data_IF_511844336654
#
_entry.id   IF_511844336654
#
_cell.length_a   1.000
_cell.length_b   1.000
_cell.length_c   1.000
_cell.angle_alpha   90.00
_cell.angle_beta   90.00
_cell.angle_gamma   90.00
#
_symmetry.space_group_name_H-M   'P 1'
#
loop_
_entity.id
_entity.type
_entity.pdbx_description
1 polymer ?
#
# COMPACT_ATOMS: atom_id res chain seq x y z
N UNK A 1 15.79 -1.29 38.88
CA UNK A 1 16.02 -1.22 37.67
C UNK A 1 15.68 -0.51 36.48
N UNK A 2 16.86 0.38 36.03
CA UNK A 2 15.82 1.67 35.27
C UNK A 2 15.22 1.20 34.07
N UNK A 3 14.24 1.69 33.92
CA UNK A 3 13.06 1.45 32.78
C UNK A 3 13.86 2.07 31.77
N UNK A 4 14.28 0.67 30.24
CA UNK A 4 14.61 1.20 29.45
C UNK A 4 13.97 1.67 28.64
N UNK A 5 12.50 2.08 28.61
CA UNK A 5 11.68 2.78 28.28
C UNK A 5 11.02 4.21 28.25
N UNK A 6 12.04 4.53 29.37
CA UNK A 6 11.35 5.75 30.58
C UNK A 6 12.07 6.57 29.58
N UNK A 7 11.55 7.64 28.54
CA UNK A 7 12.39 8.76 27.85
C UNK A 7 12.23 10.06 28.81
N UNK A 8 11.75 9.67 29.78
CA UNK A 8 11.70 10.68 30.75
C UNK A 8 12.44 11.59 31.05
N UNK A 9 13.90 11.12 30.72
CA UNK A 9 15.04 12.56 31.51
C UNK A 9 16.00 11.80 30.04
N UNK A 10 15.89 12.61 28.74
CA UNK A 10 16.62 12.97 27.80
C UNK A 10 18.22 13.70 28.49
N UNK A 11 19.16 12.79 28.93
CA UNK A 11 19.91 13.14 29.33
C UNK A 11 20.86 13.89 28.06
N UNK A 12 21.04 15.61 28.40
CA UNK A 12 21.84 16.19 27.75
C UNK A 12 22.46 15.76 26.64
N UNK A 13 22.21 15.40 25.62
CA UNK A 13 23.21 15.61 24.33
C UNK A 13 23.79 16.88 24.00
N UNK A 14 24.70 16.84 23.96
CA UNK A 14 25.66 17.98 24.32
C UNK A 14 25.69 18.63 22.78
N UNK A 15 25.07 18.20 21.79
CA UNK A 15 24.95 18.52 20.50
C UNK A 15 23.97 19.64 19.90
N UNK A 16 23.73 20.51 18.88
CA UNK A 16 23.07 21.46 18.56
C UNK A 16 21.33 20.22 18.15
N UNK A 17 20.24 20.28 18.57
CA UNK A 17 19.39 19.52 17.93
C UNK A 17 18.70 20.01 16.51
N UNK A 18 18.42 19.15 15.84
CA UNK A 18 18.28 19.36 14.86
C UNK A 18 17.21 20.30 14.59
N UNK A 19 16.53 21.13 13.12
CA UNK A 19 15.67 22.05 13.19
C UNK A 19 14.58 21.45 13.31
N UNK A 20 14.18 20.79 12.50
CA UNK A 20 13.25 19.74 12.39
C UNK A 20 12.30 19.06 13.93
N UNK A 21 13.50 18.76 14.91
CA UNK A 21 13.13 18.64 16.40
C UNK A 21 12.80 20.06 17.28
N UNK A 22 13.40 21.16 16.96
CA UNK A 22 13.37 22.35 17.58
C UNK A 22 11.79 23.14 16.90
N UNK A 23 11.07 22.92 16.03
CA UNK A 23 9.99 23.38 14.69
C UNK A 23 9.23 22.89 15.36
N UNK A 24 9.15 21.50 15.81
CA UNK A 24 7.97 20.33 16.38
C UNK A 24 7.10 21.16 17.20
N UNK A 25 5.92 20.96 16.77
CA UNK A 25 4.62 21.36 17.07
C UNK A 25 4.40 21.33 18.45
N UNK A 26 4.30 21.70 19.88
CA UNK A 26 3.50 21.51 20.99
C UNK A 26 2.31 21.79 21.27
N UNK A 27 1.06 22.03 20.93
CA UNK A 27 -0.06 21.67 20.81
C UNK A 27 -0.47 21.89 19.09
N UNK A 28 -1.74 20.71 19.09
CA UNK A 28 -2.49 20.92 18.13
C UNK A 28 -2.37 22.01 17.04
N UNK A 29 -2.68 23.06 17.24
CA UNK A 29 -3.14 23.91 16.98
C UNK A 29 -2.20 25.10 15.65
N UNK A 30 -0.58 24.26 16.39
CA UNK A 30 0.42 24.70 15.80
C UNK A 30 0.75 23.48 14.76
N UNK A 31 0.04 22.42 14.13
CA UNK A 31 -0.06 21.80 13.41
C UNK A 31 0.03 22.24 12.26
N UNK A 32 0.97 22.45 11.05
CA UNK A 32 0.66 22.63 9.84
C UNK A 32 0.15 21.81 9.01
N UNK A 33 -0.89 22.18 8.07
CA UNK A 33 -1.81 21.63 7.15
C UNK A 33 -2.31 20.45 8.12
N UNK A 34 -3.23 19.53 7.59
CA UNK A 34 -4.43 18.84 7.67
C UNK A 34 -5.78 18.84 8.46
N UNK A 35 -6.01 20.22 7.77
CA UNK A 35 -7.26 20.19 8.21
C UNK A 35 -8.25 19.69 7.71
N UNK A 36 -8.21 18.64 7.03
CA UNK A 36 -8.79 17.48 6.73
C UNK A 36 -9.51 16.65 8.11
N UNK A 37 -8.17 16.79 8.91
CA UNK A 37 -8.28 15.28 10.18
C UNK A 37 -8.43 16.67 11.88
N UNK A 38 -7.39 17.42 11.84
CA UNK A 38 -7.61 18.63 12.67
C UNK A 38 -8.24 19.70 12.88
N UNK A 39 -8.98 20.36 11.69
CA UNK A 39 -9.84 21.39 11.32
C UNK A 39 -11.32 21.08 12.26
N UNK A 40 -12.04 22.36 12.20
CA UNK A 40 -13.20 22.36 12.81
C UNK A 40 -14.36 21.55 12.59
N UNK A 41 -15.02 20.71 13.30
CA UNK A 41 -15.44 19.41 12.95
C UNK A 41 -14.99 18.17 12.37
N UNK A 42 -13.88 18.18 12.24
CA UNK A 42 -12.57 17.22 11.84
C UNK A 42 -12.89 16.07 12.66
N UNK A 43 -12.51 14.67 12.23
CA UNK A 43 -12.48 13.68 13.07
C UNK A 43 -11.72 13.99 14.43
N UNK A 44 -10.51 13.94 15.02
CA UNK A 44 -9.79 14.19 15.25
C UNK A 44 -10.26 15.41 16.44
N UNK A 45 -11.21 16.62 16.13
CA UNK A 45 -11.29 18.00 16.48
C UNK A 45 -12.56 17.44 17.56
N UNK A 46 -13.88 16.17 16.85
CA UNK A 46 -14.98 15.48 17.25
C UNK A 46 -14.72 14.79 17.91
N UNK A 47 -13.30 14.16 18.61
CA UNK A 47 -13.22 12.99 19.29
C UNK A 47 -12.43 13.61 20.83
N UNK A 48 -11.61 14.81 20.85
CA UNK A 48 -11.32 15.67 21.47
C UNK A 48 -12.33 16.17 22.23
N UNK A 49 -12.89 17.09 21.47
CA UNK A 49 -14.19 17.67 22.36
C UNK A 49 -15.16 17.14 22.76
N UNK A 50 -15.53 15.56 22.76
CA UNK A 50 -16.30 14.45 23.49
C UNK A 50 -15.52 13.50 24.73
N UNK A 51 -14.66 13.93 25.25
CA UNK A 51 -13.72 12.54 25.31
C UNK A 51 -13.49 12.22 25.02
N UNK A 52 -14.14 11.25 23.66
CA UNK A 52 -13.78 9.86 23.29
C UNK A 52 -12.62 9.66 22.21
N UNK A 53 -11.51 9.70 22.78
CA UNK A 53 -10.48 8.76 21.77
C UNK A 53 -10.39 7.72 21.67
N UNK A 54 -10.45 6.85 20.52
CA UNK A 54 -10.49 5.82 19.73
C UNK A 54 -9.57 5.40 19.65
N UNK A 55 -9.22 4.36 19.38
CA UNK A 55 -7.94 3.67 18.24
C UNK A 55 -7.89 4.09 16.72
N UNK A 56 -6.35 4.45 16.37
CA UNK A 56 -6.31 5.47 15.37
C UNK A 56 -5.33 3.92 14.90
N UNK A 57 -5.31 4.78 13.23
CA UNK A 57 -4.47 4.42 12.31
C UNK A 57 -3.99 5.78 11.05
N UNK A 58 -3.25 6.38 11.44
CA UNK A 58 -2.73 7.54 10.27
C UNK A 58 -2.15 6.99 8.98
N UNK A 59 -2.78 6.72 8.10
CA UNK A 59 -2.57 6.41 6.89
C UNK A 59 -2.12 8.04 6.13
N UNK A 60 -0.51 7.72 5.74
CA UNK A 60 -0.30 8.75 4.67
C UNK A 60 1.00 8.90 4.60
N UNK A 61 1.42 9.76 3.81
CA UNK A 61 3.40 9.92 3.22
C UNK A 61 4.27 10.17 4.32
N UNK A 62 5.78 10.22 4.04
CA UNK A 62 6.51 10.45 5.43
C UNK A 62 6.40 12.04 5.51
N UNK A 63 7.06 12.58 6.53
CA UNK A 63 7.27 13.77 6.84
C UNK A 63 5.83 15.02 7.33
N UNK A 64 4.93 14.29 7.34
CA UNK A 64 3.09 14.94 7.29
C UNK A 64 2.53 14.93 8.78
N UNK A 65 3.78 14.81 9.46
CA UNK A 65 3.20 15.02 11.08
C UNK A 65 2.42 14.01 12.02
N UNK A 66 2.55 12.79 11.30
CA UNK A 66 1.76 11.16 12.03
C UNK A 66 2.76 11.11 13.44
N UNK A 67 3.72 11.32 13.57
CA UNK A 67 4.24 10.81 14.92
C UNK A 67 4.00 12.33 15.79
N UNK A 68 4.23 13.51 15.18
CA UNK A 68 3.73 14.46 16.14
C UNK A 68 2.59 14.58 16.36
N UNK A 69 1.43 14.40 15.82
CA UNK A 69 0.15 14.63 16.38
C UNK A 69 0.00 13.49 17.25
N UNK A 70 0.50 11.99 16.70
CA UNK A 70 0.12 10.76 17.69
C UNK A 70 0.69 11.70 19.19
N UNK A 71 1.50 12.35 19.25
CA UNK A 71 2.22 12.52 20.52
C UNK A 71 1.18 14.08 21.42
N UNK A 72 0.96 14.65 20.54
CA UNK A 72 0.04 15.71 20.91
C UNK A 72 -1.33 15.26 21.37
N UNK A 73 -1.67 14.34 20.67
CA UNK A 73 -2.79 13.61 21.14
C UNK A 73 -2.76 12.74 22.80
N UNK A 74 -1.45 12.54 22.88
CA UNK A 74 -1.46 11.73 23.99
C UNK A 74 -1.36 13.25 25.28
N UNK A 75 -0.69 13.99 25.20
CA UNK A 75 -0.71 15.36 25.84
C UNK A 75 -1.92 15.74 26.37
N UNK A 76 -2.58 16.24 25.04
CA UNK A 76 -4.44 16.69 25.18
C UNK A 76 -5.50 15.25 25.71
N UNK A 77 -4.84 14.41 25.90
CA UNK A 77 -5.65 13.27 26.94
C UNK A 77 -5.04 12.78 28.01
N UNK A 78 -4.13 13.58 28.39
CA UNK A 78 -2.98 12.84 29.65
C UNK A 78 -3.04 11.44 29.60
N UNK A 79 -2.83 10.49 28.24
CA UNK A 79 -2.14 9.30 28.39
C UNK A 79 -0.46 9.41 28.41
N UNK A 80 0.02 8.50 29.17
CA UNK A 80 1.46 7.71 28.66
C UNK A 80 1.78 7.32 27.53
N UNK A 81 2.43 8.25 26.86
CA UNK A 81 2.84 7.93 25.67
C UNK A 81 4.05 7.28 25.56
N UNK A 82 3.30 6.23 24.72
CA UNK A 82 4.89 4.63 24.17
C UNK A 82 4.92 4.80 22.98
N UNK A 83 6.34 5.00 22.57
CA UNK A 83 6.68 4.84 21.09
C UNK A 83 7.83 3.66 20.80
N UNK A 84 6.98 2.79 19.86
CA UNK A 84 7.59 1.54 19.36
C UNK A 84 8.20 1.78 17.99
N UNK A 85 8.83 1.02 17.02
CA UNK A 85 9.56 0.76 15.73
C UNK A 85 8.72 -0.11 15.18
N UNK A 86 7.73 -0.81 14.61
CA UNK A 86 7.73 -2.30 13.82
C UNK A 86 8.79 -2.83 13.71
N UNK A 87 9.75 -2.25 13.13
CA UNK A 87 11.18 -2.57 12.26
C UNK A 87 12.16 -3.22 13.27
N UNK A 88 12.08 -2.45 14.61
CA UNK A 88 12.98 -3.09 15.67
C UNK A 88 12.47 -3.74 16.63
N UNK A 89 11.28 -3.73 16.86
CA UNK A 89 10.43 -4.42 17.96
C UNK A 89 10.09 -6.08 17.71
N UNK A 90 10.69 -6.37 18.40
CA UNK A 90 10.32 -8.12 18.59
C UNK A 90 8.72 -8.50 19.18
N UNK A 91 8.19 -9.80 19.11
CA UNK A 91 7.13 -10.26 20.51
C UNK A 91 7.85 -10.04 21.75
N UNK A 92 8.74 -10.38 22.26
CA UNK A 92 9.24 -10.11 23.45
C UNK A 92 9.28 -8.86 23.80
N UNK A 93 9.58 -7.66 23.33
CA UNK A 93 9.39 -6.17 22.88
C UNK A 93 8.17 -5.53 23.46
N UNK A 94 7.22 -6.40 22.79
CA UNK A 94 5.82 -6.11 22.70
C UNK A 94 4.84 -6.73 24.09
N UNK A 95 5.57 -8.19 24.58
CA UNK A 95 4.66 -8.16 25.69
C UNK A 95 5.28 -6.98 26.98
N UNK A 96 6.82 -6.65 27.12
CA UNK A 96 7.13 -5.84 28.13
C UNK A 96 6.08 -4.85 28.26
N UNK A 97 5.92 -3.93 26.56
CA UNK A 97 5.21 -2.94 26.79
C UNK A 97 3.78 -3.05 26.87
N UNK A 98 3.34 -3.73 26.96
CA UNK A 98 2.08 -4.35 27.22
C UNK A 98 1.81 -4.26 28.81
N UNK A 99 2.59 -5.19 29.23
CA UNK A 99 2.63 -5.86 30.95
C UNK A 99 3.31 -4.20 31.93
N UNK A 100 3.62 -3.23 31.14
CA UNK A 100 4.18 -1.87 31.61
C UNK A 100 2.49 -0.99 31.34
N UNK A 101 2.05 -1.38 30.81
CA UNK A 101 0.89 -0.59 30.33
C UNK A 101 -0.44 -1.18 31.42
N UNK A 102 -0.41 -2.17 31.54
CA UNK A 102 -1.72 -2.46 32.48
C UNK A 102 -0.93 -2.32 33.60
N UNK A 103 0.25 -2.35 34.16
CA UNK A 103 0.57 -1.64 35.90
C UNK A 103 0.04 -0.32 35.65
N UNK A 104 0.88 0.59 34.39
CA UNK A 104 0.30 1.71 34.49
C UNK A 104 -1.51 2.27 34.45
N UNK A 105 -2.24 1.05 33.98
CA UNK A 105 -3.32 1.10 34.27
C UNK A 105 -4.20 0.98 35.72
N UNK A 106 -3.58 0.53 36.02
CA UNK A 106 -4.03 -0.13 37.42
C UNK A 106 -3.63 0.96 38.17
N UNK A 107 -2.72 1.87 37.96
CA UNK A 107 -2.68 3.22 38.68
C UNK A 107 -2.69 4.38 38.01
N UNK A 108 -4.09 3.80 37.51
CA UNK A 108 -5.12 5.06 36.87
C UNK A 108 -4.63 5.65 35.64
N UNK A 109 -3.37 5.21 35.56
CA UNK A 109 -3.09 6.09 34.21
C UNK A 109 -2.95 5.36 32.86
N UNK A 110 -3.59 5.87 31.59
CA UNK A 110 -3.96 5.63 30.47
C UNK A 110 -1.97 5.10 29.46
N UNK A 111 -2.23 4.45 28.42
CA UNK A 111 -1.37 4.13 27.52
C UNK A 111 -1.64 4.29 26.39
N UNK A 112 -1.27 5.73 25.50
CA UNK A 112 -1.09 5.65 23.89
C UNK A 112 0.06 4.72 23.50
N UNK A 113 -0.41 3.85 22.94
CA UNK A 113 1.30 3.02 21.80
C UNK A 113 0.99 3.65 20.58
N UNK A 114 1.72 4.41 20.31
CA UNK A 114 2.80 4.51 18.93
C UNK A 114 3.11 3.87 18.45
N UNK A 115 2.88 3.14 17.32
CA UNK A 115 3.66 1.98 16.77
C UNK A 115 4.05 2.48 15.07
N UNK A 116 5.08 3.06 14.93
CA UNK A 116 5.84 3.57 13.54
C UNK A 116 5.95 2.29 12.49
N UNK A 117 5.29 2.34 11.50
CA UNK A 117 5.25 1.41 10.38
C UNK A 117 4.77 0.17 10.57
N UNK A 118 3.53 0.66 11.33
CA UNK A 118 2.84 -0.77 12.03
C UNK A 118 2.17 -1.94 10.75
N UNK A 119 2.54 -1.75 9.52
CA UNK A 119 2.21 -2.54 8.17
C UNK A 119 3.33 -3.48 8.62
N UNK A 120 4.67 -3.29 9.11
CA UNK A 120 5.84 -4.59 9.20
C UNK A 120 5.51 -4.99 10.07
N UNK A 121 4.48 -5.33 11.03
CA UNK A 121 4.25 -6.54 11.53
C UNK A 121 3.38 -7.42 11.07
N UNK A 122 4.02 -8.88 11.16
CA UNK A 122 2.87 -9.90 10.42
C UNK A 122 2.20 -10.08 11.39
N UNK A 123 1.14 -10.84 11.03
CA UNK A 123 -0.12 -11.05 11.53
C UNK A 123 -0.75 -11.59 12.83
N UNK A 124 0.17 -12.54 13.25
CA UNK A 124 0.66 -13.00 14.52
C UNK A 124 0.96 -11.70 15.64
N UNK A 125 2.05 -10.96 15.01
CA UNK A 125 2.15 -9.63 15.83
C UNK A 125 0.88 -8.86 15.92
N UNK A 126 0.17 -8.54 14.80
CA UNK A 126 -0.85 -7.10 14.86
C UNK A 126 -1.92 -8.17 15.79
N UNK A 127 -2.13 -9.30 16.04
CA UNK A 127 -3.19 -10.04 16.79
C UNK A 127 -3.23 -10.07 17.91
N UNK A 128 -1.65 -9.84 18.60
CA UNK A 128 -0.95 -9.38 19.98
C UNK A 128 -1.69 -8.21 20.29
N UNK A 129 -2.05 -6.83 19.73
CA UNK A 129 -2.83 -5.90 20.01
C UNK A 129 -3.89 -5.89 20.37
N UNK A 130 -5.05 -6.78 20.00
CA UNK A 130 -6.10 -6.99 20.06
C UNK A 130 -6.69 -7.35 21.29
N UNK A 131 -6.45 -7.42 22.85
CA UNK A 131 -6.77 -8.32 23.12
C UNK A 131 -6.62 -6.70 24.17
N UNK A 132 -5.74 -5.91 24.19
CA UNK A 132 -5.10 -4.67 25.17
C UNK A 132 -5.79 -3.57 24.07
N UNK A 133 -6.12 -3.90 23.13
CA UNK A 133 -6.93 -2.77 22.59
C UNK A 133 -8.63 -3.22 23.16
N UNK A 134 -9.27 -4.12 23.70
CA UNK A 134 -10.52 -4.45 23.60
C UNK A 134 -10.90 -4.30 24.99
N UNK A 135 -9.68 -4.51 26.19
CA UNK A 135 -9.79 -4.34 27.50
C UNK A 135 -9.52 -2.93 27.69
N UNK A 136 -8.86 -1.85 26.85
CA UNK A 136 -8.69 -0.39 27.13
C UNK A 136 -7.21 -0.64 27.71
N UNK A 137 -6.48 -1.28 27.32
CA UNK A 137 -4.91 -1.14 28.52
C UNK A 137 -4.00 -0.29 27.10
N UNK A 138 -4.39 -0.27 26.36
CA UNK A 138 -3.93 0.32 25.65
C UNK A 138 -4.76 1.18 24.47
N UNK A 139 -4.48 2.68 24.19
CA UNK A 139 -5.11 2.96 22.91
C UNK A 139 -4.12 2.97 21.91
N UNK A 140 -4.31 2.59 20.79
CA UNK A 140 -3.15 1.98 19.95
C UNK A 140 -3.48 3.12 18.80
N UNK A 141 -2.32 4.05 18.30
CA UNK A 141 -2.07 4.51 17.28
C UNK A 141 -1.19 3.63 16.31
N UNK A 142 -2.05 3.60 15.26
CA UNK A 142 -0.83 2.54 14.25
C UNK A 142 -0.39 3.97 13.01
N UNK A 143 1.06 4.20 12.60
CA UNK A 143 1.57 4.79 11.41
C UNK A 143 1.47 4.00 10.60
N UNK A 144 1.65 4.12 9.18
CA UNK A 144 1.92 3.54 7.81
C UNK A 144 1.71 4.56 6.82
N UNK A 145 2.82 4.06 5.55
CA UNK A 145 2.34 4.56 4.57
C UNK A 145 2.32 3.99 3.47
N UNK A 146 1.64 2.55 3.74
CA UNK A 146 0.92 1.47 3.02
C UNK A 146 -0.14 1.93 3.00
N UNK A 147 -0.96 1.18 2.32
CA UNK A 147 -2.51 1.06 2.22
C UNK A 147 -3.19 0.35 3.73
N UNK A 148 -3.66 0.77 4.42
CA UNK A 148 -3.94 -0.43 5.58
C UNK A 148 -4.94 -1.24 5.46
N UNK A 149 -6.08 -1.09 4.18
CA UNK A 149 -6.50 -1.86 3.68
C UNK A 149 -6.01 -3.23 3.71
N UNK A 150 -4.75 -3.37 2.80
CA UNK A 150 -4.10 -4.63 2.32
C UNK A 150 -3.39 -5.18 3.26
N UNK A 151 -2.68 -3.93 4.52
CA UNK A 151 -1.52 -4.57 4.85
C UNK A 151 -1.96 -4.87 6.60
N UNK A 152 -2.91 -4.90 7.25
CA UNK A 152 -3.61 -4.64 7.89
C UNK A 152 -4.84 -6.21 8.28
N UNK A 153 -4.56 -6.77 9.29
CA UNK A 153 -5.19 -7.84 9.34
C UNK A 153 -6.92 -6.98 9.83
N UNK A 154 -8.22 -7.51 9.19
CA UNK A 154 -9.23 -7.36 9.49
C UNK A 154 -10.02 -6.57 10.96
N UNK A 155 -9.13 -7.54 11.56
CA UNK A 155 -9.80 -7.40 13.36
C UNK A 155 -9.15 -5.74 13.78
N UNK A 156 -8.02 -5.66 13.51
CA UNK A 156 -7.00 -4.43 13.81
C UNK A 156 -8.25 -3.40 13.60
N UNK A 157 -8.41 -3.25 12.11
CA UNK A 157 -8.86 -2.51 11.61
C UNK A 157 -10.62 -2.12 11.52
N UNK A 158 -11.53 -3.19 12.03
CA UNK A 158 -12.51 -3.22 12.94
C UNK A 158 -12.44 -2.20 14.29
N UNK A 159 -11.40 -2.73 14.61
CA UNK A 159 -11.43 -1.44 16.44
C UNK A 159 -10.59 -0.21 16.54
N UNK A 160 -9.77 0.37 14.81
CA UNK A 160 -9.35 1.71 14.83
C UNK A 160 -10.45 2.42 13.95
N UNK A 161 -9.98 3.74 13.78
CA UNK A 161 -10.31 4.65 12.63
C UNK A 161 -8.91 4.58 12.17
N UNK A 162 -9.37 4.78 10.60
CA UNK A 162 -8.20 5.12 9.71
C UNK A 162 -8.23 6.30 9.35
N UNK A 163 -7.46 7.69 9.63
CA UNK A 163 -7.32 8.89 9.21
C UNK A 163 -6.56 9.19 8.48
N UNK A 164 -6.59 9.39 7.09
CA UNK A 164 -5.62 10.38 6.00
C UNK A 164 -4.68 11.15 6.05
N UNK A 165 -3.60 11.37 6.33
CA UNK A 165 -2.97 12.41 6.42
C UNK A 165 -2.30 12.66 5.18
N UNK A 166 -2.43 13.91 4.10
CA UNK A 166 -2.46 14.15 3.12
C UNK A 166 -0.70 15.15 2.96
N UNK A 167 -0.07 14.95 1.92
CA UNK A 167 1.07 16.23 1.59
C UNK A 167 0.70 17.34 2.01
N UNK A 168 1.57 18.02 2.65
CA UNK A 168 1.57 19.56 3.09
C UNK A 168 1.55 19.90 1.77
N UNK A 169 0.25 21.05 1.49
CA UNK A 169 0.53 22.17 0.16
C UNK A 169 1.86 22.75 0.65
N UNK A 170 1.98 23.75 -0.59
CA UNK A 170 3.24 24.84 -1.31
C UNK A 170 2.77 25.82 -0.11
N UNK A 171 1.87 26.58 0.38
CA UNK A 171 1.58 27.66 1.07
C UNK A 171 1.79 26.88 2.55
N UNK A 172 1.52 25.32 3.38
CA UNK A 172 1.61 24.92 4.35
C UNK A 172 3.45 24.78 4.37
N UNK A 173 4.24 23.99 3.56
CA UNK A 173 5.75 24.42 3.12
C UNK A 173 6.17 25.49 2.74
N UNK A 174 5.57 27.06 2.89
CA UNK A 174 6.20 28.46 2.86
C UNK A 174 5.84 28.80 4.38
N UNK A 175 4.97 28.47 5.07
CA UNK A 175 4.72 29.04 6.26
C UNK A 175 5.87 27.78 7.12
N UNK A 176 6.21 26.45 6.98
CA UNK A 176 7.00 26.57 8.10
C UNK A 176 8.42 27.10 7.30
N UNK A 177 8.82 26.60 6.22
CA UNK A 177 10.18 27.91 6.10
C UNK A 177 9.85 29.44 6.53
N UNK A 178 8.84 30.07 6.62
CA UNK A 178 9.13 31.01 7.34
C UNK A 178 9.13 31.23 8.74
N UNK A 179 8.77 29.93 9.63
CA UNK A 179 8.66 30.21 10.89
C UNK A 179 10.54 29.18 11.43
N UNK A 180 10.89 28.61 10.27
CA UNK A 180 12.24 27.97 10.41
C UNK A 180 13.13 29.37 10.24
N UNK A 181 13.29 30.33 8.95
CA UNK A 181 13.64 31.69 9.11
C UNK A 181 13.75 32.50 10.38
N UNK A 182 12.33 32.36 11.18
CA UNK A 182 12.19 33.22 12.50
C UNK A 182 12.96 32.42 13.67
N UNK A 183 12.56 31.15 13.75
CA UNK A 183 13.71 30.53 14.45
C UNK A 183 15.44 30.20 14.58
N UNK A 184 16.10 30.37 13.15
CA UNK A 184 17.39 30.28 12.71
C UNK A 184 18.02 32.14 13.05
N UNK A 185 16.70 32.99 12.92
CA UNK A 185 16.91 34.51 12.84
C UNK A 185 17.87 35.57 11.95
N UNK A 186 17.06 34.68 10.78
CA UNK A 186 18.20 34.91 9.46
C UNK A 186 16.98 34.69 8.26
N UNK A 187 17.24 35.12 7.02
CA UNK A 187 16.47 34.69 6.33
C UNK A 187 17.72 33.74 5.46
N UNK A 188 16.69 32.58 4.58
CA UNK A 188 17.80 32.10 3.51
C UNK A 188 17.86 32.73 2.22
N UNK A 189 19.17 32.51 1.94
CA UNK A 189 20.02 33.17 1.19
C UNK A 189 19.47 32.83 -0.47
N UNK A 190 18.30 32.69 -0.85
CA UNK A 190 17.39 32.33 -1.92
C UNK A 190 16.61 33.41 -2.71
N UNK A 191 16.71 33.57 -3.75
CA UNK A 191 16.02 34.16 -4.51
C UNK A 191 14.17 33.98 -4.39
N UNK A 192 13.42 34.27 -5.24
CA UNK A 192 11.45 34.07 -5.24
C UNK A 192 12.01 32.64 -5.74
N UNK A 193 12.59 32.36 -7.05
CA UNK A 193 12.36 31.24 -8.13
C UNK A 193 13.11 29.74 -7.16
N UNK A 194 14.25 30.59 -6.77
CA UNK A 194 14.90 29.27 -5.56
C UNK A 194 14.18 29.10 -4.74
N UNK A 195 13.63 29.59 -3.99
CA UNK A 195 12.63 29.42 -2.85
C UNK A 195 11.49 28.77 -3.39
N UNK A 196 10.28 28.97 -4.57
CA UNK A 196 9.72 27.80 -4.92
C UNK A 196 10.48 26.51 -5.01
N UNK A 197 11.45 26.32 -6.19
CA UNK A 197 12.12 24.95 -6.20
C UNK A 197 12.83 24.34 -4.93
N UNK A 198 12.76 24.77 -3.25
CA UNK A 198 13.21 24.18 -2.08
C UNK A 198 11.48 23.78 -1.78
N UNK A 199 10.79 24.50 -2.04
CA UNK A 199 8.99 24.17 -1.87
C UNK A 199 8.86 22.75 -2.90
N UNK A 200 9.14 22.95 -4.19
CA UNK A 200 8.91 21.70 -4.77
C UNK A 200 9.81 20.28 -5.19
N UNK A 201 10.83 20.59 -4.20
CA UNK A 201 12.11 19.81 -4.17
C UNK A 201 11.26 19.03 -2.65
N UNK A 202 10.57 19.75 -1.49
CA UNK A 202 9.98 18.82 -0.35
C UNK A 202 9.03 18.56 -0.65
N UNK A 203 8.46 18.28 -1.84
CA UNK A 203 6.89 17.57 -2.36
C UNK A 203 6.11 17.06 -0.98
N UNK A 204 6.23 18.51 0.02
CA UNK A 204 4.96 18.23 0.57
C UNK A 204 5.25 17.32 2.14
N UNK A 205 6.86 17.28 2.07
CA UNK A 205 7.35 16.39 3.25
C UNK A 205 8.23 17.59 4.07
N UNK A 206 7.19 18.02 5.01
CA UNK A 206 7.85 19.27 6.43
C UNK A 206 9.06 18.56 6.64
N UNK A 207 9.33 17.28 7.00
CA UNK A 207 10.65 16.94 7.73
C UNK A 207 11.68 17.12 6.57
N UNK A 208 11.49 16.62 5.41
CA UNK A 208 12.78 17.19 4.27
C UNK A 208 12.81 18.54 4.27
N UNK A 209 11.81 19.65 4.34
CA UNK A 209 12.00 20.65 3.92
C UNK A 209 12.75 21.33 5.12
N UNK A 210 12.50 21.00 6.28
CA UNK A 210 12.90 21.47 7.61
C UNK A 210 14.73 21.02 7.86
N UNK A 211 15.07 19.70 6.62
CA UNK A 211 16.32 19.14 6.65
C UNK A 211 17.01 20.25 5.92
N UNK A 212 16.61 20.22 4.48
CA UNK A 212 17.02 21.40 3.47
C UNK A 212 17.12 22.96 4.03
N UNK A 213 16.09 22.87 4.74
CA UNK A 213 16.30 24.45 5.24
C UNK A 213 17.60 24.61 6.66
N UNK A 214 18.15 23.98 6.91
CA UNK A 214 18.66 23.64 8.09
C UNK A 214 20.81 23.62 6.97
N UNK A 215 20.47 22.51 5.62
CA UNK A 215 21.74 22.65 5.45
C UNK A 215 21.71 24.43 4.47
N UNK A 216 20.66 24.07 3.80
CA UNK A 216 20.77 25.92 3.35
C UNK A 216 21.11 26.39 4.00
N UNK A 217 20.93 26.97 5.36
CA UNK A 217 21.02 28.20 6.41
C UNK A 217 22.66 28.23 6.46
N UNK A 218 23.16 27.07 7.12
CA UNK A 218 24.51 26.35 7.40
C UNK A 218 25.31 27.00 5.81
N UNK A 219 25.12 27.22 4.97
CA UNK A 219 26.08 27.77 3.80
C UNK A 219 26.34 29.59 3.55
N UNK A 220 27.38 30.03 3.67
CA UNK A 220 28.25 31.08 3.47
C UNK A 220 27.81 31.39 2.19
N UNK A 221 27.13 32.99 2.09
CA UNK A 221 27.14 32.90 0.18
C UNK A 221 26.98 35.03 0.68
N UNK A 222 27.70 35.39 -0.60
CA UNK A 222 27.35 36.64 -1.09
C UNK A 222 26.07 37.27 -1.81
N UNK A 223 25.26 36.27 -1.97
CA UNK A 223 24.25 36.57 -2.74
C UNK A 223 23.12 35.80 -2.51
N UNK A 224 21.77 36.17 -2.70
CA UNK A 224 20.80 35.29 -3.55
C UNK A 224 21.11 33.83 -4.14
N UNK A 225 20.54 33.11 -3.95
CA UNK A 225 21.02 31.47 -4.56
C UNK A 225 19.71 31.43 -5.49
N UNK A 226 19.97 31.20 -6.88
CA UNK A 226 19.05 30.96 -8.35
C UNK A 226 18.77 29.52 -8.35
N UNK A 227 17.86 29.15 -8.58
CA UNK A 227 17.35 27.58 -8.73
C UNK A 227 18.81 26.44 -9.29
N UNK A 228 19.31 26.94 -10.68
CA UNK A 228 20.32 26.04 -10.82
C UNK A 228 21.68 26.09 -9.90
N UNK A 229 21.78 27.28 -9.03
CA UNK A 229 22.81 26.76 -8.28
C UNK A 229 22.30 26.69 -7.03
N UNK A 230 21.18 26.35 -6.33
CA UNK A 230 20.56 25.59 -5.42
C UNK A 230 20.18 23.87 -5.73
N UNK A 231 20.15 23.90 -7.03
CA UNK A 231 19.90 22.42 -7.22
C UNK A 231 21.71 22.05 -7.55
N UNK A 232 22.60 22.37 -8.11
CA UNK A 232 23.60 22.00 -8.08
C UNK A 232 24.58 21.95 -6.67
N UNK A 233 24.36 22.87 -5.41
CA UNK A 233 24.68 22.70 -4.43
C UNK A 233 24.26 21.65 -3.33
N UNK A 234 22.83 21.18 -3.84
CA UNK A 234 21.79 20.49 -3.19
C UNK A 234 22.19 18.96 -3.34
N UNK A 235 23.37 18.76 -4.77
CA UNK A 235 23.36 17.77 -5.64
C UNK A 235 22.11 17.11 -5.63
N UNK A 236 20.72 17.99 -5.78
CA UNK A 236 19.54 17.13 -5.91
C UNK A 236 19.34 17.44 -7.18
N UNK A 237 18.65 16.38 -8.31
CA UNK A 237 17.95 16.71 -9.47
C UNK A 237 16.63 17.58 -8.61
N UNK A 238 15.86 18.62 -9.40
CA UNK A 238 14.76 19.55 -9.37
C UNK A 238 14.08 17.93 -9.62
N UNK A 239 13.03 17.76 -8.91
CA UNK A 239 12.01 16.29 -9.06
C UNK A 239 12.95 14.90 -8.56
N UNK A 240 12.54 15.15 -6.86
CA UNK A 240 12.76 13.45 -6.85
C UNK A 240 11.65 12.67 -7.18
N UNK A 241 11.28 11.63 -7.48
CA UNK A 241 10.81 10.89 -7.55
C UNK A 241 10.44 10.46 -5.73
N UNK A 242 9.20 10.43 -5.68
CA UNK A 242 8.55 9.88 -4.46
C UNK A 242 7.74 8.52 -4.61
N UNK A 243 8.52 7.45 -4.26
CA UNK A 243 8.42 5.97 -4.39
C UNK A 243 7.38 6.07 -3.58
N UNK A 244 6.39 6.83 -2.33
CA UNK A 244 5.57 6.21 -1.60
C UNK A 244 4.11 7.35 -1.52
N UNK A 245 4.39 7.80 -2.63
CA UNK A 245 3.03 8.87 -2.55
C UNK A 245 2.04 8.56 -3.81
N UNK A 246 1.57 9.72 -3.84
CA UNK A 246 -0.04 9.98 -5.34
C UNK A 246 0.74 9.38 -6.41
N UNK A 247 1.70 10.35 -6.39
CA UNK A 247 2.83 10.92 -8.17
C UNK A 247 2.97 8.94 -8.28
N UNK A 248 3.35 8.29 -7.73
CA UNK A 248 4.16 7.18 -7.96
C UNK A 248 2.85 6.23 -8.54
N UNK A 249 1.76 6.37 -7.83
CA UNK A 249 0.82 5.56 -7.32
C UNK A 249 -0.35 6.23 -9.17
N UNK A 250 0.05 8.20 -9.71
CA UNK A 250 -0.67 8.14 -10.72
C UNK A 250 0.63 7.49 -11.83
N UNK A 251 1.83 7.55 -11.59
CA UNK A 251 2.64 7.44 -13.01
C UNK A 251 2.51 5.57 -13.35
N UNK A 252 2.70 4.89 -12.32
CA UNK A 252 1.82 4.23 -12.72
C UNK A 252 1.12 3.10 -13.12
N UNK A 253 -0.21 4.06 -12.74
CA UNK A 253 -1.40 3.74 -13.68
C UNK A 253 -1.79 4.66 -14.74
N UNK A 254 -0.60 5.27 -15.49
CA UNK A 254 -0.19 6.02 -16.73
C UNK A 254 0.15 5.16 -17.70
N UNK A 255 1.43 4.23 -16.68
CA UNK A 255 2.03 3.02 -17.77
C UNK A 255 1.03 2.15 -17.83
N UNK A 256 0.17 1.53 -16.95
CA UNK A 256 -0.77 0.49 -17.47
C UNK A 256 -1.73 0.85 -18.21
N UNK A 257 -2.57 2.12 -18.33
CA UNK A 257 -3.30 2.69 -19.29
C UNK A 257 -2.62 3.07 -20.41
N UNK A 258 -1.73 3.15 -20.80
CA UNK A 258 -1.05 3.28 -22.20
C UNK A 258 -0.73 1.64 -22.68
N UNK A 259 -0.53 0.66 -21.84
CA UNK A 259 -0.41 -0.43 -22.40
C UNK A 259 -1.65 -1.20 -22.66
N UNK A 260 -2.92 -0.99 -21.76
CA UNK A 260 -4.02 -0.98 -21.65
C UNK A 260 -4.50 -0.32 -23.07
N UNK A 261 -4.59 1.05 -23.25
CA UNK A 261 -4.72 1.45 -24.37
C UNK A 261 -3.78 0.83 -25.70
N UNK A 262 -3.03 0.19 -26.08
CA UNK A 262 -2.42 0.02 -27.15
C UNK A 262 -1.15 1.11 -27.68
N UNK A 263 -0.67 1.61 -26.77
CA UNK A 263 0.05 2.82 -27.11
C UNK A 263 1.47 2.89 -26.09
N UNK A 264 2.56 2.00 -27.15
CA UNK A 264 4.01 1.44 -26.98
C UNK A 264 4.17 2.60 -26.39
N UNK A 265 4.40 3.86 -27.40
CA UNK A 265 5.34 4.97 -27.27
C UNK A 265 5.23 5.83 -25.81
N UNK A 266 3.95 6.01 -25.23
CA UNK A 266 3.45 6.37 -24.36
C UNK A 266 4.00 5.51 -22.85
N UNK A 267 3.73 3.98 -23.08
CA UNK A 267 4.43 2.94 -22.10
C UNK A 267 5.43 3.54 -22.12
N UNK A 268 6.34 3.47 -23.01
CA UNK A 268 7.83 3.35 -22.93
C UNK A 268 8.46 4.75 -22.23
N UNK A 269 7.55 6.01 -22.70
CA UNK A 269 7.77 7.62 -21.91
C UNK A 269 7.55 6.98 -20.28
N UNK A 270 6.58 6.40 -20.22
CA UNK A 270 6.49 6.21 -18.67
C UNK A 270 7.03 5.83 -17.91
N UNK A 271 7.52 4.38 -18.58
CA UNK A 271 8.28 3.43 -17.84
C UNK A 271 9.78 4.38 -17.74
N UNK A 272 10.51 4.66 -18.95
CA UNK A 272 11.64 5.83 -18.77
C UNK A 272 11.29 6.57 -17.63
N UNK A 273 10.40 7.60 -17.39
CA UNK A 273 10.08 8.50 -16.34
C UNK A 273 10.04 8.08 -15.05
N UNK A 274 9.22 6.88 -14.96
CA UNK A 274 9.60 6.00 -13.62
C UNK A 274 11.07 5.48 -13.13
N UNK A 275 12.44 4.73 -13.90
CA UNK A 275 13.56 4.81 -14.10
C UNK A 275 13.81 5.79 -13.96
N UNK A 276 14.19 7.03 -14.27
CA UNK A 276 15.07 8.37 -14.03
C UNK A 276 14.21 8.97 -12.56
N UNK A 277 13.38 8.49 -12.14
CA UNK A 277 12.85 8.84 -11.09
C UNK A 277 13.23 8.00 -9.88
N UNK A 278 13.92 6.87 -10.40
CA UNK A 278 14.82 5.90 -9.20
C UNK A 278 14.15 5.10 -9.27
N UNK A 279 12.81 4.72 -9.46
CA UNK A 279 11.52 3.30 -9.18
C UNK A 279 12.57 1.89 -9.61
N UNK A 280 12.36 0.94 -8.52
CA UNK A 280 13.48 -0.15 -8.78
C UNK A 280 13.15 -0.77 -9.98
N UNK A 281 13.29 -1.19 -11.25
CA UNK A 281 13.26 -1.61 -12.51
C UNK A 281 12.49 -3.54 -11.55
N UNK A 282 12.76 -4.03 -10.60
CA UNK A 282 12.47 -5.50 -10.37
C UNK A 282 10.84 -4.64 -9.54
N UNK A 283 10.05 -3.69 -9.72
CA UNK A 283 8.89 -3.03 -8.85
C UNK A 283 8.20 -3.51 -10.39
N UNK A 284 8.87 -2.43 -11.38
CA UNK A 284 8.34 -2.50 -12.70
C UNK A 284 7.70 -3.55 -13.47
N UNK A 285 8.50 -4.38 -13.32
CA UNK A 285 9.02 -6.26 -13.80
C UNK A 285 7.32 -6.49 -13.24
N UNK A 286 7.15 -6.80 -11.92
CA UNK A 286 6.31 -7.29 -11.27
C UNK A 286 4.77 -6.54 -11.48
N UNK A 287 4.60 -5.42 -12.34
CA UNK A 287 3.46 -4.34 -12.42
C UNK A 287 3.42 -5.05 -13.45
N UNK A 288 4.24 -5.15 -14.68
CA UNK A 288 4.06 -5.67 -16.22
C UNK A 288 3.49 -7.20 -16.18
N UNK A 289 4.06 -7.91 -15.18
CA UNK A 289 3.63 -9.24 -15.13
C UNK A 289 2.23 -9.11 -14.84
N UNK A 290 1.50 -8.26 -14.26
CA UNK A 290 0.52 -8.23 -13.66
C UNK A 290 -0.48 -8.09 -14.98
N UNK A 291 0.20 -7.02 -15.72
CA UNK A 291 -0.73 -6.22 -17.06
C UNK A 291 -0.84 -7.76 -17.79
N UNK A 292 0.25 -8.87 -18.03
CA UNK A 292 0.08 -9.77 -19.18
C UNK A 292 -1.15 -9.90 -18.70
N UNK A 293 -1.57 -10.66 -17.31
CA UNK A 293 -2.63 -11.83 -16.88
C UNK A 293 -3.86 -10.86 -17.00
N UNK A 294 -3.83 -9.71 -16.35
CA UNK A 294 -4.92 -9.00 -16.37
C UNK A 294 -5.73 -8.29 -17.61
N UNK A 295 -5.00 -7.63 -18.70
CA UNK A 295 -5.55 -6.90 -19.74
C UNK A 295 -5.19 -7.72 -20.84
N UNK A 296 -4.21 -8.95 -21.18
CA UNK A 296 -3.79 -9.51 -21.86
C UNK A 296 -4.51 -10.68 -21.97
N UNK A 297 -4.09 -11.49 -20.93
CA UNK A 297 -4.78 -12.73 -20.59
C UNK A 297 -4.64 -13.97 -21.28
N UNK A 298 -6.14 -14.25 -21.89
CA UNK A 298 -5.86 -15.59 -22.83
C UNK A 298 -6.06 -14.69 -24.35
N UNK A 299 -5.91 -14.00 -24.33
CA UNK A 299 -6.22 -13.40 -25.82
C UNK A 299 -4.59 -13.47 -26.58
N UNK A 300 -3.47 -13.25 -25.54
CA UNK A 300 -2.37 -13.68 -25.47
C UNK A 300 -1.41 -14.76 -24.84
N UNK A 301 -1.64 -16.12 -24.81
CA UNK A 301 -0.97 -16.98 -23.89
C UNK A 301 0.68 -16.50 -23.73
N UNK A 302 0.89 -16.57 -24.72
CA UNK A 302 2.56 -16.01 -24.65
C UNK A 302 2.98 -14.55 -23.53
N UNK A 303 2.20 -13.66 -23.07
CA UNK A 303 2.00 -12.47 -23.17
C UNK A 303 3.17 -12.90 -21.15
N UNK A 304 2.46 -13.35 -20.86
CA UNK A 304 3.38 -13.55 -19.12
C UNK A 304 4.00 -14.32 -19.61
N UNK A 305 4.97 -15.11 -20.34
CA UNK A 305 6.34 -16.03 -20.49
C UNK A 305 6.95 -15.20 -20.77
N UNK A 306 6.43 -13.95 -21.64
CA UNK A 306 7.65 -12.65 -21.97
C UNK A 306 7.65 -11.90 -20.99
N UNK A 307 6.73 -11.89 -20.43
CA UNK A 307 7.30 -10.89 -19.13
C UNK A 307 8.29 -11.40 -17.77
N UNK A 308 8.07 -12.87 -17.90
CA UNK A 308 9.09 -13.48 -16.94
C UNK A 308 10.17 -13.79 -17.52
N UNK A 309 10.37 -13.87 -19.16
CA UNK A 309 11.93 -14.14 -18.89
C UNK A 309 12.30 -12.51 -19.06
N UNK A 310 11.72 -11.71 -19.35
CA UNK A 310 12.27 -10.51 -19.46
C UNK A 310 12.60 -10.04 -18.14
N UNK A 311 11.77 -10.30 -17.20
CA UNK A 311 12.50 -9.92 -15.70
C UNK A 311 13.38 -10.81 -15.42
N UNK A 312 13.45 -12.39 -15.14
CA UNK A 312 14.69 -13.18 -15.33
C UNK A 312 16.04 -12.27 -16.06
N UNK A 313 15.83 -12.06 -17.02
CA UNK A 313 17.09 -11.17 -17.81
C UNK A 313 17.56 -10.23 -17.30
N UNK A 314 16.66 -8.97 -16.88
CA UNK A 314 16.95 -8.11 -15.80
C UNK A 314 17.59 -9.16 -14.50
N UNK A 315 17.19 -9.52 -13.77
CA UNK A 315 17.96 -10.48 -12.88
C UNK A 315 18.98 -10.62 -12.90
N UNK A 316 20.18 -11.35 -14.49
CA UNK A 316 21.18 -11.64 -14.73
C UNK A 316 21.56 -10.57 -15.09
N UNK A 317 21.10 -9.95 -15.89
CA UNK A 317 22.14 -8.43 -16.43
C UNK A 317 22.33 -7.32 -15.61
N UNK A 318 21.37 -7.30 -14.21
CA UNK A 318 21.16 -5.42 -14.35
C UNK A 318 20.60 -4.56 -14.70
N UNK A 319 21.02 -3.22 -13.99
CA UNK A 319 20.62 -1.88 -14.53
C UNK A 319 21.88 -1.60 -15.28
N UNK A 320 22.26 -0.36 -16.13
CA UNK A 320 21.20 -0.39 -17.08
C UNK A 320 20.90 -1.62 -17.98
N UNK A 321 21.63 -2.61 -18.38
CA UNK A 321 21.22 -3.29 -19.25
C UNK A 321 20.08 -4.02 -19.41
N UNK A 322 19.33 -4.71 -18.27
CA UNK A 322 18.45 -5.29 -18.11
C UNK A 322 17.35 -4.94 -18.41
N UNK A 323 17.67 -3.29 -18.08
CA UNK A 323 16.22 -2.35 -18.54
C UNK A 323 15.47 -2.59 -19.59
N UNK A 324 16.71 -3.06 -20.75
CA UNK A 324 16.29 -2.85 -22.44
C UNK A 324 15.06 -4.20 -21.98
N UNK A 325 15.23 -5.34 -21.74
CA UNK A 325 14.60 -6.54 -21.34
C UNK A 325 12.97 -6.01 -21.04
N UNK A 326 12.79 -5.64 -20.18
CA UNK A 326 11.83 -5.00 -19.58
C UNK A 326 10.75 -4.34 -20.64
N UNK A 327 12.09 -3.13 -21.18
CA UNK A 327 11.20 -1.93 -22.07
C UNK A 327 10.36 -2.94 -23.73
N UNK A 328 11.20 -4.27 -23.72
CA UNK A 328 10.91 -5.13 -24.96
C UNK A 328 9.56 -5.57 -24.23
N UNK A 329 9.13 -6.38 -23.57
CA UNK A 329 8.17 -7.10 -22.83
C UNK A 329 7.60 -5.83 -23.17
N UNK A 330 7.54 -5.06 -22.23
CA UNK A 330 6.54 -3.15 -22.25
C UNK A 330 5.89 -3.38 -23.91
N UNK A 331 6.52 -3.26 -24.70
CA UNK A 331 6.01 -2.65 -26.06
C UNK A 331 5.43 -4.14 -26.65
N UNK A 332 5.66 -5.22 -26.37
CA UNK A 332 4.95 -6.11 -26.67
C UNK A 332 3.85 -6.59 -26.16
N UNK A 333 3.34 -6.06 -24.65
CA UNK A 333 2.46 -6.21 -23.95
C UNK A 333 1.19 -5.17 -24.90
N UNK A 334 1.62 -3.75 -25.14
CA UNK A 334 1.24 -2.74 -25.77
C UNK A 334 0.51 -2.84 -27.06
N UNK A 335 1.35 -3.78 -28.05
CA UNK A 335 0.50 -4.16 -29.43
C UNK A 335 0.15 -5.54 -29.03
N UNK A 336 0.17 -6.45 -27.85
CA UNK A 336 -0.54 -7.25 -27.84
C UNK A 336 -2.21 -7.30 -27.89
N UNK A 337 -2.90 -8.38 -28.36
CA UNK A 337 -4.55 -8.58 -28.61
C UNK A 337 -5.15 -8.28 -26.93
N UNK A 338 -5.83 -7.42 -26.29
CA UNK A 338 -6.30 -7.34 -25.43
C UNK A 338 -7.72 -8.15 -24.59
N UNK A 339 -7.62 -8.69 -23.96
CA UNK A 339 -8.36 -9.47 -22.92
C UNK A 339 -8.65 -9.36 -21.68
N UNK A 340 -9.44 -8.86 -20.81
CA UNK A 340 -9.65 -8.88 -19.21
C UNK A 340 -10.68 -10.16 -18.89
N UNK A 341 -10.95 -11.23 -19.83
CA UNK A 341 -11.92 -11.83 -19.41
C UNK A 341 -11.99 -13.00 -18.33
N UNK A 342 -10.29 -12.82 -17.82
CA UNK A 342 -9.58 -14.22 -16.97
C UNK A 342 -10.06 -12.39 -15.82
N UNK A 343 -10.07 -11.99 -15.56
CA UNK A 343 -10.16 -10.60 -14.38
C UNK A 343 -11.77 -10.54 -14.33
N UNK A 344 -12.40 -10.54 -15.15
CA UNK A 344 -13.95 -10.38 -15.12
C UNK A 344 -14.02 -12.29 -14.31
N UNK A 345 -14.11 -13.08 -15.07
CA UNK A 345 -14.59 -14.14 -14.55
C UNK A 345 -14.11 -14.77 -13.34
N UNK A 346 -12.92 -14.45 -12.86
CA UNK A 346 -12.31 -14.70 -11.70
C UNK A 346 -13.47 -13.58 -10.48
N UNK A 347 -13.60 -12.84 -11.10
CA UNK A 347 -14.34 -11.77 -10.10
C UNK A 347 -15.48 -12.31 -9.61
N UNK A 348 -16.53 -12.83 -10.91
CA UNK A 348 -17.66 -13.58 -11.07
C UNK A 348 -17.59 -14.77 -10.13
N UNK A 349 -16.57 -15.53 -10.34
CA UNK A 349 -16.87 -16.87 -9.84
C UNK A 349 -16.25 -16.19 -8.07
N UNK A 350 -15.60 -15.43 -7.71
CA UNK A 350 -15.64 -14.73 -6.07
C UNK A 350 -17.06 -14.57 -5.52
N UNK A 351 -17.79 -13.92 -6.38
CA UNK A 351 -18.79 -13.30 -6.27
C UNK A 351 -19.73 -14.40 -6.05
N UNK A 352 -19.96 -15.31 -6.80
CA UNK A 352 -20.84 -16.56 -7.00
C UNK A 352 -20.36 -17.62 -5.56
N UNK A 353 -19.07 -17.75 -5.26
CA UNK A 353 -18.66 -18.62 -4.40
C UNK A 353 -19.15 -17.89 -2.82
N UNK A 354 -19.33 -16.75 -2.55
CA UNK A 354 -19.49 -15.89 -1.92
C UNK A 354 -21.55 -16.00 -1.30
N UNK A 355 -22.08 -16.11 -2.39
CA UNK A 355 -23.61 -16.05 -2.74
C UNK A 355 -24.06 -17.60 -2.38
N UNK A 356 -23.22 -18.57 -2.77
CA UNK A 356 -23.37 -19.56 -2.33
C UNK A 356 -23.27 -20.05 -1.36
N UNK A 357 -22.27 -19.78 -0.68
CA UNK A 357 -21.46 -20.18 1.02
C UNK A 357 -21.07 -21.30 1.01
N UNK A 358 -21.64 -21.78 2.34
CA UNK A 358 -21.02 -23.48 2.31
C UNK A 358 -21.78 -24.39 1.53
N UNK A 359 -22.36 -24.14 0.29
CA UNK A 359 -23.28 -25.56 -0.31
C UNK A 359 -22.05 -26.72 -0.79
N UNK A 360 -22.30 -27.82 -0.69
CA UNK A 360 -21.19 -28.91 -0.76
C UNK A 360 -20.90 -29.58 -2.12
N UNK A 361 -20.24 -29.52 -2.96
CA UNK A 361 -19.40 -30.14 -3.95
C UNK A 361 -20.87 -31.59 -4.24
N UNK A 362 -21.32 -31.79 -5.52
CA UNK A 362 -21.93 -32.79 -6.05
C UNK A 362 -21.31 -33.88 -5.42
N UNK A 363 -22.42 -35.19 -4.85
CA UNK A 363 -21.68 -36.37 -4.26
C UNK A 363 -20.82 -37.04 -5.33
N UNK A 364 -21.38 -37.09 -6.48
CA UNK A 364 -20.77 -37.90 -7.70
C UNK A 364 -19.18 -37.55 -8.20
N UNK A 365 -18.64 -36.47 -8.02
CA UNK A 365 -17.52 -36.08 -8.16
C UNK A 365 -16.92 -36.01 -6.54
N UNK A 366 -17.28 -36.07 -5.48
CA UNK A 366 -16.41 -36.92 -4.14
C UNK A 366 -15.63 -37.85 -4.21
N UNK A 367 -14.87 -37.80 -4.01
CA UNK A 367 -13.63 -39.36 -3.89
C UNK A 367 -13.94 -40.22 -2.29
N UNK A 368 -14.37 -41.56 -2.63
CA UNK A 368 -14.93 -42.31 -1.79
C UNK A 368 -13.70 -43.26 -1.20
N UNK A 369 -13.11 -42.48 -0.18
CA UNK A 369 -11.58 -43.09 0.24
C UNK A 369 -12.14 -43.92 1.29
N UNK A 370 -13.15 -44.33 2.09
CA UNK A 370 -13.58 -45.57 3.27
C UNK A 370 -15.11 -45.74 2.58
N UNK A 371 -15.22 -47.09 3.11
CA UNK A 371 -16.23 -47.75 3.24
C UNK A 371 -17.81 -46.72 3.70
N UNK A 372 -17.03 -46.18 4.79
CA UNK A 372 -18.32 -45.01 5.02
C UNK A 372 -18.90 -43.93 4.33
N UNK A 373 -17.72 -43.29 3.24
CA UNK A 373 -17.50 -42.37 2.23
C UNK A 373 -18.81 -42.96 1.04
N UNK A 374 -18.59 -44.14 0.51
CA UNK A 374 -19.56 -44.94 -0.36
C UNK A 374 -20.52 -45.04 0.24
N UNK A 375 -20.92 -45.47 1.53
CA UNK A 375 -22.21 -46.21 1.89
C UNK A 375 -23.13 -44.60 1.86
N UNK A 376 -22.59 -43.22 2.35
CA UNK A 376 -22.73 -41.95 2.13
C UNK A 376 -23.21 -41.73 0.14
N UNK A 377 -22.63 -42.13 -0.81
CA UNK A 377 -23.08 -42.55 -1.93
C UNK A 377 -22.04 -41.15 -2.23
N UNK A 378 -20.38 -41.22 -2.27
CA UNK A 378 -19.75 -40.57 -2.49
C UNK A 378 -19.06 -41.24 -4.16
N UNK A 379 -19.23 -40.63 -4.91
CA UNK A 379 -18.35 -41.04 -6.37
C UNK A 379 -19.90 -41.91 -6.76
N UNK A 380 -20.91 -41.90 -6.19
CA UNK A 380 -22.15 -42.99 -7.05
C UNK A 380 -22.45 -41.95 -8.10
N UNK A 381 -22.32 -42.43 -9.27
CA UNK A 381 -22.97 -42.21 -10.69
C UNK A 381 -21.81 -41.18 -11.43
N UNK A 382 -20.35 -41.00 -11.03
CA UNK A 382 -19.16 -40.45 -11.65
C UNK A 382 -19.22 -40.98 -12.72
N UNK A 383 -19.33 -40.54 -14.09
CA UNK A 383 -18.87 -41.07 -15.35
C UNK A 383 -17.40 -40.30 -15.46
N UNK A 384 -16.49 -41.13 -15.58
CA UNK A 384 -15.09 -40.75 -16.41
C UNK A 384 -15.14 -40.23 -17.72
N UNK A 385 -14.47 -38.80 -17.80
CA UNK A 385 -14.86 -38.82 -18.98
C UNK A 385 -14.19 -38.92 -20.19
N UNK A 386 -12.44 -39.73 -19.32
CA UNK A 386 -12.08 -40.35 -20.62
C UNK A 386 -13.05 -41.51 -21.38
N UNK A 387 -13.74 -42.02 -20.70
CA UNK A 387 -14.02 -43.53 -20.73
C UNK A 387 -15.37 -42.98 -21.92
N UNK A 388 -15.85 -42.00 -22.15
CA UNK A 388 -16.56 -41.04 -23.30
C UNK A 388 -16.27 -41.22 -24.56
N UNK A 389 -16.77 -41.69 -25.37
CA UNK A 389 -15.88 -41.69 -26.86
C UNK A 389 -15.34 -39.98 -27.11
N UNK A 390 -16.24 -39.27 -27.10
CA UNK A 390 -14.95 -37.98 -26.85
C UNK A 390 -14.78 -37.42 -26.20
N UNK A 391 -13.87 -37.70 -24.91
CA UNK A 391 -13.87 -37.76 -24.11
C UNK A 391 -14.49 -36.57 -23.31
N UNK A 392 -16.01 -36.89 -22.93
CA UNK A 392 -16.28 -35.53 -22.32
C UNK A 392 -17.77 -36.43 -21.67
N UNK A 393 -18.23 -35.81 -20.64
CA UNK A 393 -19.36 -36.88 -19.59
C UNK A 393 -20.87 -35.97 -19.94
N UNK A 394 -20.42 -34.48 -19.62
CA UNK A 394 -21.57 -33.50 -19.87
C UNK A 394 -21.69 -33.63 -18.34
N UNK A 395 -21.20 -34.54 -17.39
CA UNK A 395 -21.81 -33.96 -16.02
C UNK A 395 -21.69 -32.60 -15.65
N UNK A 396 -22.68 -32.50 -14.46
CA UNK A 396 -22.84 -31.07 -13.79
C UNK A 396 -21.76 -31.11 -12.53
N UNK A 397 -20.89 -30.05 -12.57
CA UNK A 397 -19.57 -30.41 -11.37
C UNK A 397 -20.30 -28.62 -10.66
N UNK A 398 -21.58 -28.38 -10.75
CA UNK A 398 -22.31 -27.08 -9.58
C UNK A 398 -22.37 -27.67 -8.28
N UNK A 399 -22.77 -27.17 -7.38
CA UNK A 399 -23.85 -27.74 -6.23
C UNK A 399 -24.83 -27.95 -7.10
N UNK A 400 -25.49 -28.94 -6.17
CA UNK A 400 -26.92 -29.33 -6.14
C UNK A 400 -27.73 -28.29 -6.34
N UNK A 401 -28.66 -27.98 -7.11
CA UNK A 401 -29.89 -27.00 -7.23
C UNK A 401 -29.01 -25.41 -7.24
N UNK A 402 -27.87 -25.98 -7.75
CA UNK A 402 -27.28 -24.24 -8.17
C UNK A 402 -27.53 -24.11 -9.68
N UNK A 403 -28.39 -23.35 -10.28
CA UNK A 403 -28.18 -22.86 -11.46
C UNK A 403 -26.67 -22.53 -12.37
N UNK A 404 -26.46 -23.55 -13.42
CA UNK A 404 -25.21 -23.12 -13.69
C UNK A 404 -24.66 -22.05 -14.64
N UNK A 405 -23.76 -20.84 -14.11
CA UNK A 405 -23.18 -19.66 -14.02
C UNK A 405 -22.63 -19.97 -15.44
N UNK A 406 -22.70 -18.74 -16.20
CA UNK A 406 -21.80 -18.21 -17.12
C UNK A 406 -20.53 -17.21 -16.60
N UNK A 407 -19.40 -18.21 -16.41
CA UNK A 407 -18.60 -16.97 -15.54
C UNK A 407 -17.33 -16.56 -16.21
N UNK A 408 -16.86 -17.45 -17.10
CA UNK A 408 -15.87 -17.36 -17.90
C UNK A 408 -16.45 -16.85 -19.57
N UNK A 409 -16.11 -15.72 -20.02
CA UNK A 409 -16.75 -15.62 -21.84
C UNK A 409 -15.45 -14.76 -21.99
N UNK A 410 -14.79 -15.49 -23.21
CA UNK A 410 -13.86 -15.12 -23.86
C UNK A 410 -14.22 -14.16 -24.95
N UNK A 411 -13.44 -13.35 -24.98
CA UNK A 411 -13.89 -12.21 -26.10
C UNK A 411 -13.34 -12.64 -27.77
N UNK A 412 -13.49 -12.16 -28.60
CA UNK A 412 -13.44 -12.31 -29.92
C UNK A 412 -12.11 -11.61 -30.11
N UNK A 413 -11.19 -11.71 -29.41
CA UNK A 413 -9.81 -11.64 -29.76
C UNK A 413 -8.77 -11.84 -29.76
N UNK A 414 -7.78 -11.98 -30.52
CA UNK A 414 -6.47 -13.21 -30.28
C UNK A 414 -6.89 -14.74 -30.38
N UNK A 415 -6.16 -15.32 -29.63
CA UNK A 415 -6.60 -16.73 -29.26
C UNK A 415 -7.79 -16.82 -28.40
N UNK A 416 -8.29 -16.37 -27.86
CA UNK A 416 -9.68 -16.27 -27.09
C UNK A 416 -10.56 -16.62 -28.28
N UNK A 417 -10.57 -16.86 -29.53
CA UNK A 417 -11.47 -17.13 -30.36
C UNK A 417 -11.77 -18.53 -30.51
N UNK A 418 -10.55 -18.59 -30.11
CA UNK A 418 -10.33 -20.34 -30.55
C UNK A 418 -10.89 -21.13 -29.52
N UNK A 419 -10.67 -19.99 -28.30
CA UNK A 419 -11.18 -20.91 -26.90
C UNK A 419 -12.62 -20.66 -26.96
N UNK A 420 -13.12 -19.59 -26.76
CA UNK A 420 -14.62 -19.37 -27.77
C UNK A 420 -15.21 -20.55 -28.20
N UNK A 421 -14.55 -20.93 -29.46
CA UNK A 421 -15.13 -22.28 -30.43
C UNK A 421 -15.25 -23.19 -29.22
N UNK A 422 -14.28 -23.66 -28.91
CA UNK A 422 -14.50 -24.79 -28.02
C UNK A 422 -15.44 -25.12 -26.54
N UNK A 423 -15.59 -23.98 -26.07
CA UNK A 423 -16.63 -23.33 -24.95
C UNK A 423 -17.84 -23.63 -25.65
N UNK A 424 -18.18 -23.34 -26.79
CA UNK A 424 -19.65 -23.18 -27.19
C UNK A 424 -19.81 -24.55 -28.12
N UNK A 425 -18.71 -25.32 -28.44
CA UNK A 425 -18.69 -26.98 -28.61
C UNK A 425 -19.24 -27.77 -27.44
N UNK A 426 -18.06 -27.22 -26.75
CA UNK A 426 -19.10 -27.98 -24.64
C UNK A 426 -20.35 -27.53 -24.55
N UNK A 427 -20.53 -26.44 -24.82
CA UNK A 427 -21.96 -25.95 -24.15
C UNK A 427 -23.08 -27.11 -24.80
N UNK A 428 -22.91 -26.79 -26.20
CA UNK A 428 -23.67 -28.07 -27.14
C UNK A 428 -23.73 -28.85 -26.90
N UNK A 429 -22.70 -30.10 -26.85
CA UNK A 429 -22.92 -31.44 -26.17
C UNK A 429 -23.14 -31.32 -24.94
N UNK A 430 -23.12 -30.39 -23.48
CA UNK A 430 -23.96 -30.11 -22.74
C UNK A 430 -25.16 -30.52 -22.94
N UNK A 431 -25.89 -30.16 -23.51
CA UNK A 431 -27.29 -29.64 -23.78
C UNK A 431 -27.82 -30.61 -24.69
N UNK A 432 -27.15 -31.30 -25.22
CA UNK A 432 -27.45 -32.66 -25.99
C UNK A 432 -27.77 -34.16 -24.90
N UNK A 433 -26.85 -34.02 -24.20
CA UNK A 433 -26.58 -34.92 -23.43
C UNK A 433 -27.72 -34.90 -21.90
N UNK A 434 -28.53 -33.82 -21.47
CA UNK A 434 -29.31 -33.29 -20.51
C UNK A 434 -30.88 -33.77 -21.07
N UNK A 435 -30.61 -34.38 -22.32
CA UNK A 435 -31.75 -34.70 -22.92
C UNK A 435 -31.58 -36.46 -22.91
#
# INVERSE_FOLDING_TARGET
>A
MADLFDNGAVSAATGPRPLADRLRPTCLAEVIGQRQVLGEGAPLEVMLSSGSLSSLIFWGPPGVGKTTIARLLAHETDLHFVQISAIFTGMPDLRKVFEAAKIRRQNGQGTLLFVDEIHRFNKAQQDGFLPHMEDGTILLVGATTENPSFELNSAVMSRAQVLVLERLELADLEHMTQRAEQELGKALPLDGHAREALLEMADGDGRALLNLVEQIAAWKTDHNLTPPELSKRLQRRAAQYDKSGDAHYNLISALHKSVRGSDPDAALYWFARMLEGGEDPRYLARRITRMAVEDIGLADPQAQAVCLQSWETYERLGSPEGELAIAQALVYLALAPKSNGIYVGYKAARRAAKETGSKPPPKHILNAATSLMRDQGYGDGYAYDHDAEDGFSGQNYFPDGMERPSIYEPVERGFERELKKRKDYFAKLRAQRKT
#
